data_IF_237334113229
#
_entry.id   IF_237334113229
#
_cell.length_a   1.000
_cell.length_b   1.000
_cell.length_c   1.000
_cell.angle_alpha   90.00
_cell.angle_beta   90.00
_cell.angle_gamma   90.00
#
_symmetry.space_group_name_H-M   'P 1'
#
loop_
_entity.id
_entity.type
_entity.pdbx_description
1 polymer ?
#
# COMPACT_ATOMS: atom_id res chain seq x y z
N UNK A 1 52.84 -8.37 -10.54
CA UNK A 1 52.15 -8.53 -9.27
C UNK A 1 50.56 -8.03 -9.99
N UNK A 2 50.09 -9.17 -10.09
CA UNK A 2 48.16 -9.15 -10.89
C UNK A 2 47.75 -9.21 -9.89
N UNK A 3 46.86 -7.47 -9.59
CA UNK A 3 45.77 -7.43 -9.07
C UNK A 3 44.73 -7.63 -9.60
N UNK A 4 44.10 -9.30 -8.80
CA UNK A 4 42.62 -9.47 -9.25
C UNK A 4 41.90 -8.45 -8.92
N UNK A 5 41.29 -7.72 -9.68
CA UNK A 5 40.05 -6.64 -9.34
C UNK A 5 38.24 -7.88 -9.46
N UNK A 6 38.27 -8.07 -8.30
CA UNK A 6 36.65 -8.53 -8.06
C UNK A 6 36.01 -7.85 -8.64
N UNK A 7 35.29 -8.18 -9.83
CA UNK A 7 33.94 -7.80 -10.58
C UNK A 7 33.03 -8.65 -9.85
N UNK A 8 32.32 -7.36 -8.11
CA UNK A 8 31.06 -8.05 -7.71
C UNK A 8 29.92 -8.11 -8.88
N UNK A 9 29.33 -9.50 -9.17
CA UNK A 9 28.09 -9.81 -9.87
C UNK A 9 27.23 -9.06 -9.68
N UNK A 10 26.79 -8.42 -10.98
CA UNK A 10 25.97 -7.40 -11.09
C UNK A 10 24.30 -8.21 -10.50
N UNK A 11 23.48 -7.77 -9.09
CA UNK A 11 22.39 -8.45 -8.87
C UNK A 11 21.20 -8.21 -9.60
N UNK A 12 21.28 -8.83 -11.24
CA UNK A 12 20.09 -9.36 -11.95
C UNK A 12 19.22 -9.63 -11.47
N UNK A 13 18.18 -8.82 -10.70
CA UNK A 13 17.07 -8.45 -10.35
C UNK A 13 16.22 -7.58 -11.56
N UNK A 14 15.87 -8.49 -12.40
CA UNK A 14 14.67 -7.83 -13.05
C UNK A 14 13.37 -7.33 -12.60
N UNK A 15 13.45 -6.52 -12.09
CA UNK A 15 12.45 -5.84 -11.20
C UNK A 15 11.46 -5.47 -12.06
N UNK A 16 10.12 -5.67 -12.74
CA UNK A 16 9.25 -5.21 -13.55
C UNK A 16 9.34 -3.67 -13.97
N UNK A 17 9.92 -3.16 -15.07
CA UNK A 17 9.75 -1.78 -15.08
C UNK A 17 8.57 -1.86 -16.07
N UNK A 18 7.73 -0.65 -15.62
CA UNK A 18 6.44 0.10 -16.58
C UNK A 18 6.97 1.40 -17.17
N UNK A 19 6.46 1.69 -19.05
CA UNK A 19 6.76 2.64 -19.48
C UNK A 19 6.08 3.44 -19.59
N UNK A 20 4.66 2.92 -19.11
CA UNK A 20 3.55 3.64 -19.03
C UNK A 20 2.52 3.31 -17.36
N UNK A 21 1.91 4.43 -16.79
CA UNK A 21 1.25 4.30 -15.82
C UNK A 21 -0.44 3.98 -16.47
N UNK A 22 -1.59 3.52 -15.54
CA UNK A 22 -2.84 3.32 -16.09
C UNK A 22 -3.13 3.07 -17.30
N UNK A 23 -1.96 2.20 -17.90
CA UNK A 23 -3.18 1.70 -19.48
C UNK A 23 -1.88 2.76 -20.55
N UNK A 24 -2.04 4.12 -20.67
CA UNK A 24 -2.01 5.42 -21.43
C UNK A 24 -1.30 6.38 -20.37
N UNK A 25 -1.34 6.67 -19.48
CA UNK A 25 -0.97 7.90 -18.91
C UNK A 25 0.70 7.64 -18.87
N UNK A 26 1.21 8.53 -18.82
CA UNK A 26 2.90 9.11 -19.07
C UNK A 26 3.34 9.12 -17.33
N UNK A 27 4.08 7.90 -17.37
CA UNK A 27 5.08 7.85 -16.16
C UNK A 27 4.73 8.51 -15.48
N UNK A 28 5.43 9.92 -15.25
CA UNK A 28 5.28 11.47 -14.39
C UNK A 28 3.43 11.63 -13.69
N UNK A 29 3.20 11.61 -15.30
CA UNK A 29 1.61 12.12 -14.55
C UNK A 29 1.04 11.01 -13.53
N UNK A 30 1.13 9.78 -13.73
CA UNK A 30 1.06 8.76 -13.45
C UNK A 30 1.43 8.51 -11.86
N UNK A 31 3.00 8.73 -11.43
CA UNK A 31 3.63 8.99 -10.00
C UNK A 31 2.70 9.92 -9.36
N UNK A 32 2.77 11.46 -10.39
CA UNK A 32 2.07 12.70 -9.40
C UNK A 32 0.44 11.92 -9.01
N UNK A 33 -0.71 11.25 -9.70
CA UNK A 33 -1.80 11.03 -9.24
C UNK A 33 -1.19 10.00 -8.40
N UNK A 34 -0.82 9.10 -8.24
CA UNK A 34 -0.47 8.25 -7.31
C UNK A 34 -0.44 9.39 -5.98
N UNK A 35 0.45 9.98 -5.87
CA UNK A 35 0.77 10.58 -4.52
C UNK A 35 0.09 11.36 -4.19
N UNK A 36 -0.65 12.64 -5.02
CA UNK A 36 -1.99 12.84 -4.31
C UNK A 36 -2.75 12.34 -4.33
N UNK A 37 -3.49 10.86 -4.75
CA UNK A 37 -4.15 10.21 -4.05
C UNK A 37 -3.95 9.65 -2.46
N UNK A 38 -2.64 8.97 -2.66
CA UNK A 38 -2.14 9.22 -1.24
C UNK A 38 -2.54 9.98 -0.32
N UNK A 39 -1.83 11.61 -0.62
CA UNK A 39 -1.92 12.48 0.37
C UNK A 39 -3.86 12.31 0.74
N UNK A 40 -4.89 12.54 0.06
CA UNK A 40 -6.44 12.93 0.01
C UNK A 40 -6.64 11.95 0.99
N UNK A 41 -6.38 10.06 1.28
CA UNK A 41 -6.32 8.97 1.73
C UNK A 41 -6.25 9.03 2.80
N UNK A 42 -4.19 9.58 3.09
CA UNK A 42 -3.93 9.32 4.77
C UNK A 42 -4.38 10.82 5.50
N UNK A 43 -4.53 12.31 4.12
CA UNK A 43 -5.58 13.29 5.13
C UNK A 43 -6.34 12.98 5.64
N UNK A 44 -7.73 12.66 4.79
CA UNK A 44 -9.30 12.19 5.36
C UNK A 44 -8.98 11.54 6.37
N UNK A 45 -7.97 10.41 6.33
CA UNK A 45 -8.19 8.90 7.23
C UNK A 45 -7.39 9.59 8.23
N UNK A 46 -6.51 10.28 8.71
CA UNK A 46 -6.01 10.99 9.69
C UNK A 46 -6.99 12.17 10.65
N UNK A 47 -7.42 12.57 9.50
CA UNK A 47 -8.27 14.06 10.14
C UNK A 47 -9.63 12.73 10.94
N UNK A 48 -10.04 12.43 10.05
CA UNK A 48 -11.62 11.14 10.90
C UNK A 48 -11.23 10.58 12.06
N UNK A 49 -9.94 9.75 12.45
CA UNK A 49 -9.21 9.18 13.19
C UNK A 49 -9.13 10.24 14.72
N UNK A 50 -8.38 11.47 14.32
CA UNK A 50 -8.26 12.73 15.39
C UNK A 50 -9.79 13.10 15.72
N UNK A 51 -11.00 13.50 14.65
CA UNK A 51 -11.87 14.01 15.26
C UNK A 51 -12.82 13.22 16.12
N UNK A 52 -13.27 11.65 15.44
CA UNK A 52 -14.07 10.82 16.40
C UNK A 52 -13.51 10.93 17.79
N UNK A 53 -14.80 11.11 18.18
CA UNK A 53 -14.83 10.90 19.78
C UNK A 53 -15.62 9.60 19.88
N UNK A 54 -14.20 8.78 20.81
CA UNK A 54 -14.39 7.22 21.25
C UNK A 54 -14.74 7.34 22.72
N UNK A 55 -15.53 6.41 23.78
CA UNK A 55 -15.94 6.20 24.81
C UNK A 55 -14.97 5.42 25.53
N UNK A 56 -13.91 4.58 24.71
CA UNK A 56 -13.06 3.18 25.65
C UNK A 56 -11.58 3.97 25.57
N UNK A 57 -10.90 3.47 26.52
CA UNK A 57 -9.10 3.42 26.34
C UNK A 57 -8.33 3.23 25.66
N UNK A 58 -8.62 2.88 24.34
CA UNK A 58 -8.12 2.74 23.19
C UNK A 58 -8.00 4.21 22.56
N UNK A 59 -9.14 5.10 22.55
CA UNK A 59 -8.87 6.28 21.87
C UNK A 59 -7.74 7.30 22.50
N UNK A 60 -6.43 7.18 23.04
CA UNK A 60 -5.55 7.52 23.19
C UNK A 60 -4.57 6.91 21.80
N UNK A 61 -5.05 5.74 21.79
CA UNK A 61 -4.07 4.84 20.78
C UNK A 61 -5.02 5.19 19.25
N UNK A 62 -5.69 5.16 18.99
CA UNK A 62 -6.45 6.32 17.63
C UNK A 62 -6.12 7.37 17.36
N UNK A 63 -6.03 8.16 18.17
CA UNK A 63 -5.66 9.21 18.10
C UNK A 63 -4.30 9.53 17.81
N UNK A 64 -3.07 8.71 18.09
CA UNK A 64 -1.93 8.23 17.89
C UNK A 64 -1.55 8.33 16.26
N UNK A 65 -2.86 7.12 15.92
CA UNK A 65 -2.37 6.43 14.64
C UNK A 65 -3.19 7.61 13.73
N UNK A 66 -4.07 8.54 14.31
CA UNK A 66 -4.16 9.26 13.30
C UNK A 66 -3.51 10.82 13.12
N UNK A 67 -2.79 10.44 14.25
CA UNK A 67 -1.42 11.50 13.99
C UNK A 67 -0.69 11.00 13.14
N UNK A 68 -0.13 9.68 13.44
CA UNK A 68 0.75 9.22 11.75
C UNK A 68 -0.16 9.42 10.77
N UNK A 69 -1.10 9.01 10.13
CA UNK A 69 -1.73 8.91 8.91
C UNK A 69 -1.22 10.69 8.66
N UNK A 70 -1.63 11.70 9.29
CA UNK A 70 -1.30 13.03 9.06
C UNK A 70 0.18 13.17 8.45
N UNK A 71 0.96 12.39 9.25
CA UNK A 71 3.01 12.56 8.87
C UNK A 71 2.97 12.00 7.87
N UNK A 72 2.24 10.75 7.37
CA UNK A 72 2.20 9.79 6.07
C UNK A 72 1.18 10.98 4.76
N UNK A 73 0.73 11.81 5.43
CA UNK A 73 -0.47 12.87 4.15
C UNK A 73 0.94 13.68 4.18
N UNK A 74 1.52 14.56 4.95
CA UNK A 74 2.80 14.95 4.93
C UNK A 74 4.30 14.71 3.83
N UNK A 75 4.65 13.46 4.34
CA UNK A 75 5.53 12.98 3.20
C UNK A 75 4.60 12.62 2.01
N UNK A 76 3.55 12.51 1.38
CA UNK A 76 2.84 12.33 -0.01
C UNK A 76 3.22 13.66 -0.44
N UNK A 77 2.46 14.73 0.55
CA UNK A 77 2.76 15.67 -0.48
C UNK A 77 3.97 16.51 -0.64
N UNK A 78 5.07 15.58 0.12
CA UNK A 78 6.47 15.98 -0.28
C UNK A 78 7.06 15.40 -1.60
N UNK A 79 6.52 14.23 -1.49
CA UNK A 79 6.53 13.13 -2.58
C UNK A 79 6.16 13.70 -3.83
N UNK A 80 4.52 14.29 -4.00
CA UNK A 80 4.22 14.79 -4.82
C UNK A 80 4.87 16.09 -5.07
N UNK A 81 5.59 17.32 -4.82
CA UNK A 81 6.58 18.06 -5.15
C UNK A 81 7.84 17.36 -5.64
N UNK A 82 8.33 16.70 -4.56
CA UNK A 82 9.27 16.11 -5.62
C UNK A 82 9.61 15.70 -6.58
N UNK A 83 8.61 14.35 -7.39
CA UNK A 83 7.94 14.49 -8.65
C UNK A 83 7.67 14.96 -9.45
N UNK A 84 6.81 15.85 -9.40
CA UNK A 84 6.82 17.70 -9.77
C UNK A 84 7.47 18.24 -10.32
N UNK A 85 8.65 18.27 -9.65
CA UNK A 85 10.35 19.40 -9.56
C UNK A 85 11.34 18.41 -10.16
N UNK A 86 10.75 16.74 -10.06
CA UNK A 86 12.19 16.18 -10.79
C UNK A 86 13.10 16.11 -10.28
N UNK A 87 13.46 15.97 -9.07
CA UNK A 87 14.08 15.81 -7.56
C UNK A 87 14.54 14.45 -7.31
N UNK A 88 15.57 13.64 -8.39
CA UNK A 88 16.30 12.27 -8.17
C UNK A 88 15.89 11.49 -6.95
N UNK A 89 16.95 12.34 -5.89
CA UNK A 89 17.19 11.83 -4.83
C UNK A 89 16.55 11.71 -4.03
N UNK A 90 15.84 13.03 -3.84
CA UNK A 90 13.99 12.80 -3.05
C UNK A 90 12.85 11.83 -3.33
N UNK A 91 12.69 12.06 -5.04
CA UNK A 91 11.81 10.69 -5.13
C UNK A 91 12.63 9.52 -4.32
N UNK A 92 13.60 8.97 -4.89
CA UNK A 92 14.45 8.07 -4.32
C UNK A 92 14.01 7.64 -2.82
N UNK A 93 13.59 8.53 -2.08
CA UNK A 93 13.85 8.75 -0.62
C UNK A 93 12.37 8.73 -0.06
N UNK A 94 11.58 9.31 -0.67
CA UNK A 94 9.79 8.89 -0.68
C UNK A 94 9.86 7.73 -1.09
N UNK A 95 10.23 6.89 -2.36
CA UNK A 95 9.78 5.52 -2.43
C UNK A 95 10.44 4.41 -1.48
N UNK A 96 11.00 4.79 -0.85
CA UNK A 96 11.61 3.86 -0.03
C UNK A 96 10.76 4.04 1.46
N UNK A 97 10.28 5.28 2.03
CA UNK A 97 9.39 5.65 2.89
C UNK A 97 7.97 5.30 2.58
N UNK A 98 7.80 5.20 1.04
CA UNK A 98 6.67 4.41 0.75
C UNK A 98 6.10 3.24 0.65
N UNK A 99 7.39 2.67 0.77
CA UNK A 99 7.31 0.71 0.76
C UNK A 99 7.78 0.44 2.35
N UNK A 100 7.89 1.16 2.94
CA UNK A 100 8.19 0.81 4.39
C UNK A 100 6.63 1.32 5.00
N UNK A 101 5.91 2.15 4.60
CA UNK A 101 4.76 2.68 5.14
C UNK A 101 3.74 1.76 4.86
N UNK A 102 3.92 0.65 3.06
CA UNK A 102 3.09 -0.44 2.71
C UNK A 102 2.98 -1.44 3.51
N UNK A 103 4.35 -1.60 3.90
CA UNK A 103 4.67 -2.78 5.02
C UNK A 103 3.98 -3.07 5.95
N UNK A 104 4.24 -1.67 6.88
CA UNK A 104 3.29 -1.47 8.01
C UNK A 104 1.77 -1.74 7.79
N UNK A 105 1.54 -0.96 7.00
CA UNK A 105 0.19 -1.35 6.50
C UNK A 105 -0.41 -2.51 6.79
N UNK A 106 0.21 -3.68 6.04
CA UNK A 106 0.06 -4.80 6.18
C UNK A 106 -0.48 -5.45 7.44
N UNK A 107 1.26 -4.91 8.18
CA UNK A 107 0.92 -5.45 9.36
C UNK A 107 -0.11 -5.34 10.39
N UNK A 108 -0.22 -4.09 10.50
CA UNK A 108 -1.35 -3.39 10.87
C UNK A 108 -2.84 -3.56 10.88
N UNK A 109 -3.74 -4.28 9.10
CA UNK A 109 -4.34 -4.61 8.92
C UNK A 109 -4.36 -6.04 9.39
N UNK A 110 -3.24 -6.95 9.09
CA UNK A 110 -3.45 -8.51 9.87
C UNK A 110 -3.62 -8.32 11.47
N UNK A 111 -3.52 -7.58 11.78
CA UNK A 111 -3.79 -7.01 13.38
C UNK A 111 -4.98 -6.52 14.00
N UNK A 112 -5.71 -5.69 13.10
CA UNK A 112 -6.99 -5.18 13.04
C UNK A 112 -8.01 -6.26 12.59
N UNK A 113 -8.24 -7.47 11.71
CA UNK A 113 -8.71 -8.79 11.69
C UNK A 113 -8.63 -9.51 12.61
N UNK A 114 -7.53 -9.64 13.28
CA UNK A 114 -7.63 -10.76 14.10
C UNK A 114 -8.45 -10.06 15.48
N UNK A 115 -7.99 -9.03 15.80
CA UNK A 115 -9.32 -7.99 17.00
C UNK A 115 -10.58 -8.04 16.36
N UNK A 116 -11.00 -7.95 15.46
CA UNK A 116 -12.13 -7.93 14.98
C UNK A 116 -12.86 -9.20 14.94
N UNK A 117 -12.22 -10.17 14.32
CA UNK A 117 -12.69 -11.53 14.52
C UNK A 117 -12.65 -11.57 15.56
N UNK A 118 -11.93 -11.15 16.37
CA UNK A 118 -12.48 -12.44 18.43
C UNK A 118 -13.93 -11.17 18.43
N UNK A 119 -14.03 -10.33 18.38
CA UNK A 119 -15.04 -9.04 19.03
C UNK A 119 -16.49 -9.57 18.35
N UNK A 120 -16.57 -9.95 16.86
CA UNK A 120 -17.38 -10.04 16.23
C UNK A 120 -18.00 -11.77 16.38
N UNK A 121 -16.78 -12.52 16.95
CA UNK A 121 -17.29 -14.42 17.28
C UNK A 121 -17.97 -14.14 18.73
N UNK A 122 -17.25 -13.15 19.59
CA UNK A 122 -18.01 -12.46 20.91
C UNK A 122 -19.18 -12.13 21.13
N UNK A 123 -19.45 -11.47 20.06
CA UNK A 123 -20.69 -10.29 19.63
C UNK A 123 -21.93 -11.75 19.08
N UNK A 124 -21.03 -12.35 18.40
CA UNK A 124 -22.33 -13.26 17.86
C UNK A 124 -22.52 -14.48 18.89
N UNK A 125 -21.68 -15.20 19.67
CA UNK A 125 -21.76 -15.97 20.52
C UNK A 125 -22.70 -15.69 21.60
N UNK A 126 -22.62 -14.24 22.64
CA UNK A 126 -23.85 -13.55 22.98
C UNK A 126 -25.27 -13.36 22.57
N UNK A 127 -25.29 -12.90 20.65
CA UNK A 127 -26.41 -12.78 20.04
C UNK A 127 -27.18 -14.33 19.98
N UNK A 128 -26.73 -15.66 19.88
CA UNK A 128 -27.05 -16.66 19.31
C UNK A 128 -27.48 -17.47 21.40
N UNK A 129 -26.66 -16.61 22.43
CA UNK A 129 -26.98 -17.31 23.09
C UNK A 129 -28.83 -16.25 23.93
N UNK A 130 -29.08 -15.30 23.27
CA UNK A 130 -29.87 -14.45 23.98
C UNK A 130 -31.04 -15.17 23.09
N UNK A 131 -30.71 -16.16 21.60
CA UNK A 131 -32.06 -15.74 20.91
C UNK A 131 -32.30 -17.55 21.51
N UNK A 132 -31.33 -18.57 22.00
CA UNK A 132 -31.67 -20.22 22.34
C UNK A 132 -32.28 -19.68 23.64
N UNK A 133 -32.52 -18.55 24.70
CA UNK A 133 -33.08 -18.05 25.74
C UNK A 133 -33.84 -17.76 25.55
N UNK A 134 -34.68 -17.15 24.14
CA UNK A 134 -35.32 -16.44 23.81
C UNK A 134 -36.44 -17.69 23.50
N UNK A 135 -36.05 -18.50 22.98
CA UNK A 135 -36.91 -19.61 22.68
C UNK A 135 -36.70 -20.88 23.30
N UNK A 136 -36.18 -20.89 24.70
CA UNK A 136 -36.37 -21.76 25.42
C UNK A 136 -37.75 -21.54 26.46
N UNK A 137 -38.82 -21.67 25.65
CA UNK A 137 -40.08 -22.54 25.54
C UNK A 137 -40.95 -22.30 25.07
N UNK A 138 -40.56 -22.21 23.55
CA UNK A 138 -41.60 -21.66 22.63
C UNK A 138 -41.62 -23.40 21.84
N UNK A 139 -42.75 -23.80 21.83
CA UNK A 139 -43.46 -24.69 20.79
C UNK A 139 -42.08 -24.92 19.34
N UNK A 140 -41.56 -26.02 19.18
CA UNK A 140 -40.81 -26.57 18.19
C UNK A 140 -41.43 -25.93 17.10
N UNK A 141 -42.30 -25.44 16.78
CA UNK A 141 -43.37 -25.40 15.56
C UNK A 141 -43.09 -24.07 15.07
N UNK A 142 -42.69 -23.18 16.31
CA UNK A 142 -42.89 -21.68 16.25
C UNK A 142 -41.52 -21.30 16.54
N UNK A 143 -40.76 -22.13 17.08
CA UNK A 143 -39.34 -21.55 16.86
C UNK A 143 -38.65 -21.12 15.68
N UNK A 144 -37.69 -19.87 16.10
CA UNK A 144 -37.11 -18.99 14.99
C UNK A 144 -35.99 -19.78 14.75
N UNK A 145 -35.31 -20.18 13.71
CA UNK A 145 -33.81 -20.51 13.95
C UNK A 145 -32.57 -19.30 14.01
N UNK A 146 -32.04 -19.38 15.11
CA UNK A 146 -30.89 -18.89 15.52
C UNK A 146 -29.38 -19.16 14.55
N UNK A 147 -29.54 -18.41 13.16
CA UNK A 147 -28.37 -18.67 12.59
C UNK A 147 -27.83 -17.55 12.11
N UNK A 148 -26.51 -17.35 12.63
CA UNK A 148 -25.97 -15.66 12.01
C UNK A 148 -25.75 -15.93 10.88
N UNK A 149 -25.01 -14.04 10.47
CA UNK A 149 -24.38 -13.70 8.91
C UNK A 149 -23.33 -14.23 9.31
N UNK A 150 -22.56 -14.67 10.08
CA UNK A 150 -20.66 -14.68 10.15
C UNK A 150 -19.70 -15.05 8.90
N UNK A 151 -20.57 -15.98 8.50
CA UNK A 151 -19.98 -16.41 7.33
C UNK A 151 -19.57 -15.61 6.18
N UNK A 152 -20.23 -14.39 5.79
CA UNK A 152 -19.89 -13.61 5.12
C UNK A 152 -18.68 -12.72 5.07
N UNK A 153 -18.99 -12.09 6.58
CA UNK A 153 -17.85 -11.52 6.54
C UNK A 153 -16.49 -11.22 6.58
N UNK A 154 -15.75 -12.25 6.44
CA UNK A 154 -14.17 -12.94 6.34
C UNK A 154 -13.87 -12.98 5.23
N UNK A 155 -14.82 -13.42 4.37
CA UNK A 155 -15.01 -13.24 2.84
C UNK A 155 -14.97 -12.49 2.03
N UNK A 156 -15.66 -11.32 2.21
CA UNK A 156 -15.74 -10.13 1.86
C UNK A 156 -14.76 -9.19 2.27
N UNK A 157 -14.44 -9.47 3.68
CA UNK A 157 -13.00 -9.00 4.15
C UNK A 157 -11.67 -9.58 3.13
N UNK A 158 -11.30 -10.70 3.16
CA UNK A 158 -10.24 -11.62 2.17
C UNK A 158 -10.46 -10.86 1.03
N UNK A 159 -11.72 -10.59 0.61
CA UNK A 159 -11.47 -10.11 -1.37
C UNK A 159 -10.90 -8.88 -1.20
N UNK A 160 -11.56 -7.59 -0.10
CA UNK A 160 -11.08 -6.39 -0.47
C UNK A 160 -9.89 -6.03 0.14
N UNK A 161 -9.18 -7.02 1.19
CA UNK A 161 -7.91 -6.99 1.67
C UNK A 161 -7.01 -7.40 0.51
N UNK A 162 -7.61 -8.45 -0.50
CA UNK A 162 -6.42 -8.65 -1.43
C UNK A 162 -6.35 -7.69 -2.72
N UNK A 163 -7.64 -7.21 -3.12
CA UNK A 163 -7.84 -6.19 -4.18
C UNK A 163 -6.67 -4.82 -3.63
N UNK A 164 -6.70 -4.40 -2.19
CA UNK A 164 -5.81 -3.82 -1.67
C UNK A 164 -4.39 -3.82 -1.58
N UNK A 165 -4.14 -4.83 -1.40
CA UNK A 165 -2.73 -5.53 -1.93
C UNK A 165 -2.30 -5.45 -3.65
N UNK A 166 -2.74 -6.01 -4.14
CA UNK A 166 -2.90 -5.68 -5.49
C UNK A 166 -2.46 -4.16 -6.11
N UNK A 167 -3.70 -3.18 -5.70
CA UNK A 167 -3.74 -1.73 -5.98
C UNK A 167 -1.91 -1.72 -5.19
N UNK A 168 -2.20 -1.48 -3.93
CA UNK A 168 -0.55 -0.89 -3.18
C UNK A 168 0.83 -1.40 -4.22
N UNK A 169 0.74 -2.65 -4.36
CA UNK A 169 1.89 -2.97 -4.96
C UNK A 169 1.73 -2.63 -6.02
N UNK A 170 0.77 -2.68 -7.24
CA UNK A 170 0.90 -1.63 -8.68
C UNK A 170 1.49 -0.29 -8.59
N UNK A 171 0.80 0.61 -7.13
CA UNK A 171 1.43 1.75 -7.00
C UNK A 171 2.79 1.59 -6.41
N UNK A 172 3.56 1.21 -5.92
CA UNK A 172 4.86 0.63 -5.68
C UNK A 172 5.97 0.67 -7.02
N UNK A 173 5.66 -0.61 -8.25
CA UNK A 173 5.95 -0.75 -9.08
C UNK A 173 6.22 0.50 -9.72
N UNK A 174 4.98 1.33 -10.30
CA UNK A 174 5.05 2.64 -10.98
C UNK A 174 5.75 3.67 -10.28
N UNK A 175 5.98 4.21 -9.07
CA UNK A 175 6.86 5.00 -8.45
C UNK A 175 8.06 4.48 -8.53
N UNK A 176 8.46 3.75 -8.54
CA UNK A 176 9.38 2.76 -8.51
C UNK A 176 10.45 3.05 -9.93
N UNK A 177 8.98 2.74 -10.95
CA UNK A 177 9.46 3.09 -12.52
C UNK A 177 10.04 4.02 -12.38
N UNK A 178 9.20 4.75 -12.09
CA UNK A 178 9.24 6.43 -12.48
C UNK A 178 10.70 6.69 -11.74
N UNK A 179 11.27 6.57 -10.58
CA UNK A 179 12.85 6.93 -10.02
C UNK A 179 13.66 6.40 -10.93
N UNK A 180 13.33 4.97 -11.46
CA UNK A 180 14.38 4.62 -12.34
C UNK A 180 14.48 5.36 -13.68
N UNK A 181 13.54 5.66 -14.14
CA UNK A 181 13.38 6.33 -15.43
C UNK A 181 14.15 7.98 -15.21
N UNK A 182 13.88 8.70 -13.60
CA UNK A 182 14.20 10.02 -13.38
C UNK A 182 15.58 9.66 -13.18
N UNK A 183 15.86 8.83 -12.66
CA UNK A 183 17.74 8.29 -12.55
C UNK A 183 18.38 7.94 -13.99
N UNK A 184 18.04 7.54 -14.80
CA UNK A 184 18.07 7.58 -16.06
C UNK A 184 18.59 8.96 -16.76
N UNK A 185 17.29 9.29 -17.20
CA UNK A 185 17.39 10.76 -17.35
C UNK A 185 18.78 11.92 -16.83
N UNK A 186 18.74 11.93 -15.65
CA UNK A 186 19.47 12.81 -14.90
C UNK A 186 21.25 12.33 -15.09
N UNK A 187 21.43 11.22 -14.78
CA UNK A 187 22.89 10.39 -15.13
C UNK A 187 23.09 10.57 -16.50
N UNK A 188 22.71 10.68 -17.39
CA UNK A 188 22.79 11.25 -18.67
C UNK A 188 23.43 12.55 -18.74
N UNK A 189 23.30 13.20 -18.09
CA UNK A 189 23.40 15.44 -18.19
C UNK A 189 24.98 15.50 -18.11
N UNK A 190 25.45 15.96 -19.52
CA UNK A 190 26.94 15.54 -19.78
C UNK A 190 27.56 16.59 -18.90
N UNK A 191 27.17 17.37 -18.03
CA UNK A 191 28.00 18.39 -17.31
C UNK A 191 27.94 18.04 -15.62
N UNK A 192 28.07 16.30 -15.55
CA UNK A 192 28.57 15.93 -14.12
C UNK A 192 28.90 14.91 -13.75
N UNK A 193 30.06 14.64 -14.09
CA UNK A 193 30.79 13.18 -14.28
C UNK A 193 29.99 11.86 -13.63
N UNK A 194 30.65 11.22 -15.31
CA UNK A 194 30.62 10.02 -15.15
C UNK A 194 29.46 9.13 -14.52
N UNK A 195 28.02 8.60 -14.73
CA UNK A 195 27.69 7.20 -14.58
C UNK A 195 28.05 6.63 -16.11
N UNK A 196 28.59 5.77 -16.42
CA UNK A 196 28.90 4.56 -17.76
C UNK A 196 28.03 3.82 -17.12
N UNK A 197 26.57 3.92 -17.82
CA UNK A 197 25.84 3.01 -17.70
C UNK A 197 25.19 2.38 -18.82
N UNK A 198 25.64 1.33 -19.03
CA UNK A 198 25.83 0.86 -20.92
C UNK A 198 24.57 1.32 -20.91
N UNK A 199 23.69 1.96 -21.94
CA UNK A 199 22.44 1.91 -22.99
C UNK A 199 21.57 0.85 -23.26
N UNK A 200 20.83 0.01 -22.29
CA UNK A 200 20.28 -1.04 -22.60
C UNK A 200 19.19 -0.44 -23.48
N UNK A 201 19.45 -1.04 -25.27
CA UNK A 201 18.59 -0.07 -26.13
C UNK A 201 17.29 -1.41 -26.13
N UNK A 202 16.24 -0.76 -25.44
CA UNK A 202 15.20 -1.37 -25.66
C UNK A 202 14.38 -2.18 -26.91
N UNK A 203 15.08 -1.71 -28.12
CA UNK A 203 14.52 -2.25 -29.33
C UNK A 203 15.27 -3.60 -29.37
N UNK A 204 16.07 -4.06 -28.62
CA UNK A 204 16.59 -5.65 -29.05
C UNK A 204 15.91 -6.79 -28.04
N UNK A 205 14.59 -6.63 -27.59
CA UNK A 205 14.13 -7.55 -27.22
C UNK A 205 12.85 -8.28 -27.69
N UNK A 206 12.51 -7.22 -28.68
CA UNK A 206 11.14 -7.39 -30.01
C UNK A 206 11.71 -8.22 -30.65
N UNK A 207 12.68 -8.58 -31.27
CA UNK A 207 13.04 -9.39 -32.59
C UNK A 207 13.66 -10.63 -32.52
N UNK A 208 13.92 -11.44 -31.28
CA UNK A 208 14.01 -12.32 -31.07
C UNK A 208 13.55 -13.56 -30.75
N UNK A 209 11.94 -13.29 -31.16
CA UNK A 209 11.05 -14.34 -31.53
C UNK A 209 9.97 -14.07 -32.15
N UNK A 210 10.42 -13.87 -33.37
CA UNK A 210 9.03 -14.15 -34.61
C UNK A 210 10.28 -13.88 -35.34
#
# INVERSE_FOLDING_TARGET
MEGQVQTRVPFNRRIPVVNNCCFVVPLRTGALIITIWMLIWNLFTGIELITIGYASGIWLALKAVGAIYMLIALISFYGAYSVYKELPQEVARFTRFFTWSVIAYFVIQIIVIIIEEVEIRAAYNEAISACNNANAGVPAQDQVPCVGFVDGYLGSWIATFLIGVAIQTYLIIVIRSYNFELQARNGNNPNGEKAEFQTVDMNTYGVEHA
#
